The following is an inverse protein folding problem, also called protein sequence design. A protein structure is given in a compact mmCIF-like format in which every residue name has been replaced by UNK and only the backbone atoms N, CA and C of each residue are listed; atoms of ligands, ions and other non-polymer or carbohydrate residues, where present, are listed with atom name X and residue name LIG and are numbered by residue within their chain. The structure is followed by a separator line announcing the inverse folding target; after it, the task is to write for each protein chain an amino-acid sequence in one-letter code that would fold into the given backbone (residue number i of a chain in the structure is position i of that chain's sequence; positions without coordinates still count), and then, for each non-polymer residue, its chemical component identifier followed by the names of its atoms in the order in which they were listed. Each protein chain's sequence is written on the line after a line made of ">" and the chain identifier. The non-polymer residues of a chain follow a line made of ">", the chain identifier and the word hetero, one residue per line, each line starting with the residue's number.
data_IF_634599663914
#
_entry.id   IF_634599663914
#
_cell.length_a   1.000
_cell.length_b   1.000
_cell.length_c   1.000
_cell.angle_alpha   90.00
_cell.angle_beta   90.00
_cell.angle_gamma   90.00
#
_symmetry.space_group_name_H-M   'P 1'
#
loop_
_entity.id
_entity.type
_entity.pdbx_description
1 polymer ?
#
# COMPACT_ATOMS: atom_id res chain seq x y z
N UNK A 1 -12.23 1.50 -10.63
CA UNK A 1 -11.50 2.04 -10.03
C UNK A 1 -10.70 3.23 -10.74
N UNK A 2 -10.50 4.59 -9.62
CA UNK A 2 -9.76 6.00 -10.35
C UNK A 2 -8.25 5.42 -10.50
N UNK A 3 -7.97 6.13 -11.54
CA UNK A 3 -6.47 6.23 -12.26
C UNK A 3 -5.39 7.24 -12.11
N UNK A 4 -4.63 7.16 -11.53
CA UNK A 4 -3.44 7.98 -10.89
C UNK A 4 -2.26 7.45 -11.97
N UNK A 5 -1.20 8.85 -12.06
CA UNK A 5 -0.33 8.46 -13.15
C UNK A 5 0.98 7.78 -12.76
N UNK A 6 1.23 7.32 -13.42
CA UNK A 6 2.44 5.91 -13.24
C UNK A 6 3.56 6.97 -12.34
N UNK A 7 4.17 6.09 -10.98
CA UNK A 7 4.75 6.65 -10.26
C UNK A 7 4.57 7.93 -9.58
N UNK A 8 3.52 8.77 -9.83
CA UNK A 8 2.42 9.84 -9.38
C UNK A 8 2.96 9.04 -7.34
N UNK A 9 3.31 9.93 -6.51
CA UNK A 9 2.55 10.15 -5.27
C UNK A 9 1.58 8.99 -4.45
N UNK A 10 0.09 9.29 -5.68
CA UNK A 10 -1.23 8.98 -5.03
C UNK A 10 -0.93 7.31 -5.50
N UNK A 11 -0.18 7.07 -6.78
CA UNK A 11 -0.58 5.34 -6.94
C UNK A 11 0.36 5.05 -5.99
N UNK A 12 1.30 5.29 -5.03
CA UNK A 12 2.11 5.11 -3.90
C UNK A 12 1.01 4.74 -3.07
N UNK A 13 0.60 6.39 -2.65
CA UNK A 13 -0.58 6.19 -1.62
C UNK A 13 -1.67 4.93 -1.69
N UNK A 14 -2.05 4.52 -3.16
CA UNK A 14 -3.31 3.83 -3.41
C UNK A 14 -2.81 2.54 -3.18
N UNK A 15 -1.45 1.86 -3.26
CA UNK A 15 -0.77 0.41 -2.68
C UNK A 15 -0.71 0.51 -0.92
N UNK A 16 -0.30 1.96 -0.51
CA UNK A 16 -0.32 1.64 1.19
C UNK A 16 -1.71 1.77 1.64
N UNK A 17 -2.54 2.26 1.04
CA UNK A 17 -4.12 2.14 1.58
C UNK A 17 -4.41 0.47 1.13
N UNK A 18 -3.96 -0.33 0.48
CA UNK A 18 -4.48 -1.60 0.38
C UNK A 18 -3.65 -2.16 1.39
N UNK A 19 -2.68 -2.04 1.86
CA UNK A 19 -2.47 -2.81 2.95
C UNK A 19 -2.67 -2.26 3.94
N UNK A 20 -3.23 -1.49 4.33
CA UNK A 20 -3.98 -0.43 5.74
C UNK A 20 -5.47 -1.37 5.78
N UNK A 21 -5.90 -1.72 4.61
CA UNK A 21 -7.24 -2.16 4.94
C UNK A 21 -7.15 -3.94 4.57
N UNK A 22 -6.47 -4.45 4.08
CA UNK A 22 -5.90 -5.43 3.70
C UNK A 22 -6.98 -6.65 5.14
N UNK A 23 -6.57 -6.56 6.24
CA UNK A 23 -7.03 -7.11 7.25
C UNK A 23 -8.41 -7.06 7.98
N UNK A 24 -9.09 -5.43 7.31
CA UNK A 24 -10.63 -5.50 7.30
C UNK A 24 -10.65 -4.00 9.01
N UNK A 25 -9.36 -3.72 9.13
CA UNK A 25 -9.20 -3.59 10.53
C UNK A 25 -8.38 -2.02 10.44
N UNK A 26 -9.25 -0.97 10.01
CA UNK A 26 -8.11 0.56 10.03
C UNK A 26 -8.41 0.64 11.37
N UNK A 27 -7.68 0.66 12.15
CA UNK A 27 -7.38 1.29 13.55
C UNK A 27 -6.49 2.93 13.48
N UNK A 28 -7.33 3.97 14.47
CA UNK A 28 -6.58 5.03 14.33
C UNK A 28 -4.78 4.86 14.65
N UNK A 29 -4.91 4.16 14.94
CA UNK A 29 -2.98 3.59 15.48
C UNK A 29 -2.41 3.58 14.03
N UNK A 30 -2.75 3.29 13.47
CA UNK A 30 -2.48 2.93 12.27
C UNK A 30 -1.85 4.28 11.39
N UNK A 31 -3.27 5.33 11.40
CA UNK A 31 -2.77 6.44 10.58
C UNK A 31 -2.08 7.30 11.65
N UNK A 32 -1.59 7.09 12.86
CA UNK A 32 -0.64 7.71 13.62
C UNK A 32 0.58 7.25 12.97
N UNK A 33 0.67 5.88 12.48
CA UNK A 33 1.97 5.27 12.56
C UNK A 33 2.05 5.97 11.23
N UNK A 34 0.95 6.04 10.65
CA UNK A 34 1.78 7.00 8.68
C UNK A 34 2.66 8.54 9.57
N UNK A 35 2.32 9.05 10.61
CA UNK A 35 3.07 10.09 10.64
C UNK A 35 4.47 10.05 11.54
N UNK A 36 4.09 8.64 12.46
CA UNK A 36 5.61 8.90 13.03
C UNK A 36 6.36 8.23 12.01
N UNK A 37 5.97 7.80 10.97
CA UNK A 37 7.07 6.96 9.99
C UNK A 37 7.46 8.26 8.62
N UNK A 38 6.93 9.18 9.32
CA UNK A 38 6.89 10.19 8.23
C UNK A 38 6.71 9.75 6.96
N UNK A 39 5.19 9.33 6.18
CA UNK A 39 4.83 8.69 4.81
C UNK A 39 4.50 9.56 3.92
N UNK A 40 3.65 10.50 4.68
CA UNK A 40 3.49 11.96 3.97
C UNK A 40 4.64 12.49 3.38
N UNK A 41 5.58 12.69 3.99
CA UNK A 41 6.75 13.45 3.31
C UNK A 41 7.82 12.33 2.50
N UNK A 42 7.82 11.29 2.93
CA UNK A 42 8.69 10.36 2.03
C UNK A 42 8.17 10.20 0.32
N UNK A 43 6.91 10.08 0.22
CA UNK A 43 5.84 10.06 -0.73
C UNK A 43 5.83 11.03 -1.57
N UNK A 44 5.97 12.09 -0.78
CA UNK A 44 5.85 13.26 -1.24
C UNK A 44 4.47 13.60 -1.34
N UNK A 45 3.55 13.02 -0.67
CA UNK A 45 1.72 13.43 -0.52
C UNK A 45 1.52 14.06 0.35
N UNK A 46 1.01 15.38 0.78
CA UNK A 46 0.40 15.90 1.65
C UNK A 46 -0.88 14.58 2.56
N UNK A 47 -0.92 15.23 3.71
CA UNK A 47 -2.17 14.38 4.63
C UNK A 47 -3.66 13.85 4.10
N UNK A 48 -4.17 15.41 4.03
CA UNK A 48 -4.86 15.52 3.51
C UNK A 48 -5.45 14.76 2.22
N UNK A 49 -4.55 14.53 1.14
CA UNK A 49 -4.59 14.15 -0.35
C UNK A 49 -4.45 12.51 0.08
N UNK A 50 -3.54 12.34 0.71
CA UNK A 50 -3.20 10.34 1.58
C UNK A 50 -4.80 10.56 1.64
N UNK A 51 -5.22 10.77 2.48
CA UNK A 51 -6.49 10.59 3.40
C UNK A 51 -7.80 10.73 2.30
N UNK A 52 -7.24 11.50 0.88
CA UNK A 52 -8.37 11.36 -0.29
C UNK A 52 -7.94 10.04 -0.96
N UNK A 53 -7.25 9.93 -1.34
CA UNK A 53 -6.77 8.55 -2.11
C UNK A 53 -6.82 7.35 -1.15
N UNK A 54 -6.99 7.15 0.33
CA UNK A 54 -7.60 6.20 0.99
C UNK A 54 -9.34 6.06 0.90
N UNK A 55 -10.32 7.02 0.96
CA UNK A 55 -11.20 7.11 0.95
C UNK A 55 -12.12 6.95 -0.41
N UNK A 56 -10.83 7.18 -1.50
CA UNK A 56 -11.33 6.99 -3.36
C UNK A 56 -10.86 5.75 -3.00
N UNK A 57 -10.21 4.74 -2.68
CA UNK A 57 -10.11 3.35 -2.79
C UNK A 57 -11.18 2.60 -1.85
N UNK A 58 -11.34 3.10 -0.99
CA UNK A 58 -12.50 2.47 -0.35
C UNK A 58 -14.01 2.38 -0.69
N UNK A 59 -14.31 3.82 -1.47
CA UNK A 59 -15.40 3.55 -2.38
C UNK A 59 -15.30 2.92 -3.59
N UNK A 60 -13.84 3.18 -4.21
CA UNK A 60 -13.97 1.85 -5.96
C UNK A 60 -13.75 0.57 -5.21
N UNK A 61 -13.54 0.24 -4.13
CA UNK A 61 -13.97 -0.71 -3.39
C UNK A 61 -15.10 -1.71 -3.32
N UNK A 62 -15.81 -0.82 -2.96
CA UNK A 62 -17.22 -1.04 -2.43
C UNK A 62 -18.43 -0.82 -3.47
N UNK A 63 -18.08 0.15 -4.34
CA UNK A 63 -18.77 0.35 -5.85
C UNK A 63 -18.25 -1.48 -6.50
N UNK A 64 -17.18 -2.04 -6.39
CA UNK A 64 -16.73 -2.98 -6.69
C UNK A 64 -17.20 -4.32 -5.78
N UNK A 65 -18.24 -4.41 -5.30
CA UNK A 65 -19.21 -5.32 -4.14
C UNK A 65 -19.35 -6.24 -5.03
N UNK A 66 -19.89 -7.59 -4.82
CA UNK A 66 -20.82 -8.45 -5.03
C UNK A 66 -22.21 -8.64 -4.80
N UNK A 67 -23.06 -8.74 -5.34
CA UNK A 67 -24.89 -8.86 -5.00
C UNK A 67 -24.83 -9.68 -3.70
N UNK A 68 -23.68 -10.38 -3.17
CA UNK A 68 -23.50 -10.95 -2.15
C UNK A 68 -22.88 -9.61 -0.76
N UNK A 69 -22.38 -8.43 -1.52
CA UNK A 69 -21.92 -7.93 -0.37
C UNK A 69 -20.23 -8.09 -0.25
N UNK A 70 -20.22 -9.33 -0.70
CA UNK A 70 -18.58 -9.60 -0.85
C UNK A 70 -17.51 -8.89 -1.45
N UNK A 71 -15.77 -8.63 -0.89
CA UNK A 71 -15.53 -7.52 -1.67
C UNK A 71 -13.90 -8.61 -2.31
N UNK A 72 -13.55 -8.77 -3.03
CA UNK A 72 -12.49 -9.63 -3.49
C UNK A 72 -10.98 -8.55 -3.63
N UNK A 73 -10.98 -7.82 -2.30
CA UNK A 73 -9.62 -6.88 -2.32
C UNK A 73 -8.54 -7.24 -2.75
N UNK A 74 -7.82 -8.55 -2.00
CA UNK A 74 -6.61 -8.94 -2.98
C UNK A 74 -6.61 -9.35 -3.98
N UNK A 75 -7.73 -9.44 -5.10
CA UNK A 75 -7.69 -10.55 -6.01
C UNK A 75 -6.54 -10.01 -7.36
N UNK A 76 -5.84 -11.04 -7.33
CA UNK A 76 -4.61 -10.74 -8.44
C UNK A 76 -4.17 -10.22 -9.34
N UNK A 77 -5.23 -9.95 -10.16
CA UNK A 77 -5.48 -8.75 -11.53
C UNK A 77 -5.32 -7.15 -10.54
N UNK A 78 -6.09 -7.27 -9.91
CA UNK A 78 -6.52 -5.78 -9.40
C UNK A 78 -5.16 -5.89 -8.70
N UNK A 79 -4.62 -6.50 -8.28
CA UNK A 79 -3.19 -6.02 -7.22
C UNK A 79 -1.80 -6.02 -8.55
N UNK A 80 -2.03 -6.96 -9.61
CA UNK A 80 -1.35 -6.89 -10.90
C UNK A 80 -1.28 -5.60 -11.49
N UNK A 81 -2.19 -4.63 -11.89
CA UNK A 81 -2.67 -3.66 -11.89
C UNK A 81 -1.68 -2.08 -11.45
N UNK A 82 -2.25 -2.40 -10.17
CA UNK A 82 -1.44 -1.50 -9.36
C UNK A 82 -0.43 -1.62 -9.37
N UNK A 83 0.47 -2.52 -9.05
CA UNK A 83 2.09 -2.90 -8.96
C UNK A 83 2.48 -2.15 -10.68
N UNK A 84 1.57 -2.27 -11.94
CA UNK A 84 2.49 -1.47 -12.78
C UNK A 84 2.17 -0.49 -12.70
N UNK A 85 1.62 0.40 -12.10
CA UNK A 85 1.48 1.82 -12.07
C UNK A 85 3.00 2.50 -11.31
N UNK A 86 3.98 1.15 -10.64
CA UNK A 86 4.79 2.08 -10.20
C UNK A 86 6.16 1.32 -10.84
N UNK A 87 7.01 2.10 -11.58
CA UNK A 87 7.95 1.44 -12.47
C UNK A 87 9.39 2.09 -12.28
N UNK A 88 9.59 3.10 -11.37
CA UNK A 88 10.57 3.69 -10.91
C UNK A 88 11.20 2.85 -9.45
N UNK A 89 12.58 2.25 -10.27
CA UNK A 89 12.90 1.14 -8.75
C UNK A 89 12.79 1.80 -7.10
N UNK A 90 13.52 3.24 -7.39
CA UNK A 90 13.61 3.25 -5.97
C UNK A 90 11.87 3.57 -5.38
N UNK A 91 11.04 3.65 -6.12
CA UNK A 91 9.78 4.17 -5.38
C UNK A 91 9.21 2.58 -5.16
N UNK A 92 9.65 1.71 -6.03
CA UNK A 92 9.04 0.33 -5.69
C UNK A 92 9.60 -0.43 -4.22
N UNK A 93 11.03 -0.12 -4.39
CA UNK A 93 11.50 -0.06 -3.01
C UNK A 93 11.24 0.60 -1.64
N UNK A 94 10.81 1.30 -1.63
CA UNK A 94 10.24 2.73 -0.93
C UNK A 94 9.02 2.11 -0.47
N UNK A 95 7.65 1.62 -1.54
CA UNK A 95 6.65 1.43 -1.04
C UNK A 95 6.92 0.02 -0.43
N UNK A 96 7.96 -1.09 -0.83
CA UNK A 96 8.03 -2.53 -0.09
C UNK A 96 7.88 -1.71 0.86
N UNK A 97 9.68 -0.69 1.51
CA UNK A 97 9.38 -0.63 3.00
C UNK A 97 8.44 -0.24 3.76
N UNK A 98 7.86 0.92 3.20
CA UNK A 98 6.57 1.58 3.63
C UNK A 98 5.49 0.87 4.20
N UNK A 99 5.14 -0.35 3.25
CA UNK A 99 4.29 -1.48 3.27
C UNK A 99 4.52 -2.46 4.19
N UNK A 100 6.01 -2.67 4.65
CA UNK A 100 6.18 -3.58 6.17
C UNK A 100 6.13 -3.01 6.95
N UNK A 101 6.25 -1.42 7.27
CA UNK A 101 6.40 -0.60 8.44
C UNK A 101 5.14 -0.67 8.99
N UNK A 102 4.08 -0.52 8.17
CA UNK A 102 2.67 -0.41 8.34
C UNK A 102 1.68 -1.33 8.56
N UNK A 103 2.58 -2.47 8.07
CA UNK A 103 1.81 -3.97 8.50
C UNK A 103 2.59 -4.45 9.79
N UNK A 104 3.46 -3.83 9.98
CA UNK A 104 4.02 -4.36 11.66
C UNK A 104 2.94 -3.43 12.37
N UNK A 105 1.90 -2.57 12.33
CA UNK A 105 1.92 -1.76 13.44
C UNK A 105 1.33 -1.77 14.68
N UNK A 106 0.76 -3.45 14.71
CA UNK A 106 0.30 -4.16 15.61
C UNK A 106 1.73 -5.04 16.76
N UNK A 107 2.47 -5.13 16.14
CA UNK A 107 3.60 -6.24 16.51
C UNK A 107 3.41 -7.23 15.55
N UNK A 108 2.86 -7.57 14.54
CA UNK A 108 2.33 -9.35 13.68
C UNK A 108 2.15 -8.54 12.51
N UNK A 109 2.52 -8.93 11.65
CA UNK A 109 2.27 -9.02 9.75
C UNK A 109 1.31 -9.90 9.68
N UNK A 110 0.08 -10.01 9.31
CA UNK A 110 -1.41 -10.84 9.10
C UNK A 110 -0.58 -12.10 7.85
N UNK A 111 -0.95 -12.88 7.46
CA UNK A 111 -0.86 -13.85 6.59
C UNK A 111 -1.56 -13.23 5.43
N UNK A 112 -2.36 -12.08 5.24
CA UNK A 112 -3.03 -11.62 3.58
C UNK A 112 -1.68 -10.56 3.74
N UNK A 113 -1.30 -9.69 4.66
CA UNK A 113 -0.78 -8.48 4.25
C UNK A 113 0.86 -9.19 3.73
N UNK A 114 1.20 -10.63 4.63
CA UNK A 114 2.47 -10.93 4.25
C UNK A 114 2.63 -11.78 2.66
N UNK A 115 1.27 -12.69 2.33
CA UNK A 115 0.79 -12.54 1.12
C UNK A 115 1.08 -11.71 -0.26
N UNK A 116 0.97 -10.40 0.56
CA UNK A 116 0.75 -9.18 -0.82
C UNK A 116 2.23 -8.64 -0.64
N UNK A 117 2.55 -8.45 0.13
CA UNK A 117 4.00 -7.81 0.21
C UNK A 117 4.94 -9.09 -0.51
N UNK A 118 5.03 -10.35 -0.30
CA UNK A 118 5.54 -11.35 -0.77
C UNK A 118 5.26 -10.71 -2.30
N UNK A 119 4.11 -10.83 -3.03
CA UNK A 119 3.39 -10.93 -4.16
C UNK A 119 4.52 -9.22 -5.24
N UNK A 120 4.16 -8.31 -4.43
CA UNK A 120 5.22 -6.92 -4.46
C UNK A 120 6.20 -7.06 -4.85
N UNK A 121 7.12 -7.53 -3.77
CA UNK A 121 8.25 -7.70 -3.99
C UNK A 121 8.63 -8.22 -4.88
N UNK A 122 8.44 -9.77 -5.25
CA UNK A 122 8.50 -10.80 -6.09
C UNK A 122 7.77 -10.12 -7.88
N UNK A 123 7.07 -9.64 -7.62
CA UNK A 123 6.64 -8.91 -9.51
C UNK A 123 7.62 -7.43 -9.66
N UNK A 124 8.42 -6.85 -8.56
CA UNK A 124 9.18 -6.02 -9.12
C UNK A 124 10.66 -6.29 -8.74
N UNK A 125 10.64 -7.18 -8.80
CA UNK A 125 11.99 -8.08 -8.41
C UNK A 125 12.78 -7.60 -7.23
N UNK A 126 12.30 -6.84 -6.50
CA UNK A 126 12.80 -6.34 -5.11
C UNK A 126 13.13 -7.58 -3.41
N UNK A 127 14.12 -7.34 -3.43
CA UNK A 127 15.60 -8.46 -2.64
C UNK A 127 15.33 -7.83 -0.94
N UNK A 128 15.48 -8.75 -0.02
CA UNK A 128 15.44 -8.54 1.24
C UNK A 128 16.74 -7.09 1.53
N UNK A 129 18.07 -8.05 0.61
CA UNK A 129 19.03 -6.60 0.80
C UNK A 129 18.74 -5.57 0.26
N UNK A 130 17.79 -5.16 -0.96
CA UNK A 130 17.22 -4.25 -1.46
C UNK A 130 16.66 -3.02 -0.24
N UNK A 131 15.88 -3.83 0.87
CA UNK A 131 15.39 -3.43 1.60
C UNK A 131 16.16 -2.65 3.09
N UNK A 132 16.90 -3.85 3.73
CA UNK A 132 18.19 -3.70 4.64
C UNK A 132 18.94 -2.53 4.03
N UNK A 133 19.21 -2.51 2.85
CA UNK A 133 20.43 -0.91 2.31
C UNK A 133 19.54 0.53 2.63
N UNK A 134 18.30 0.46 2.52
CA UNK A 134 17.38 1.32 2.63
C UNK A 134 17.12 1.93 4.31
N UNK A 135 16.74 1.02 4.98
CA UNK A 135 16.94 0.87 6.77
C UNK A 135 18.18 1.28 7.05
N UNK A 136 19.47 1.19 6.48
CA UNK A 136 20.54 1.29 7.09
C UNK A 136 21.07 3.10 6.60
N UNK A 137 20.43 3.71 6.03
CA UNK A 137 20.76 5.11 5.85
C UNK A 137 19.56 6.23 6.33
#
# INVERSE_FOLDING_TARGET
>A
MRNYSPNSPEAIARLLAMFMIADGNMDPRELELLEKLHVYHLINLPRKQFSQVLRDFCDDISDEASDDGSIRLLERERIDNLLSDVTDRRKRILTCVLAMDISKSDGTISDSEMALLSHMMKSWAVTLDDLEREFAR
#
